data_IF_036072883947
#
_entry.id   IF_036072883947
#
_cell.length_a   1.000
_cell.length_b   1.000
_cell.length_c   1.000
_cell.angle_alpha   90.00
_cell.angle_beta   90.00
_cell.angle_gamma   90.00
#
_symmetry.space_group_name_H-M   'P 1'
#
loop_
_entity.id
_entity.type
_entity.pdbx_description
1 polymer ?
#
# COMPACT_ATOMS: atom_id res chain seq x y z
N UNK A 1 -18.96 6.67 -7.11
CA UNK A 1 -17.23 6.11 -7.52
C UNK A 1 -17.60 6.64 -9.36
N UNK A 2 -18.48 5.25 -10.22
CA UNK A 2 -18.19 5.51 -11.32
C UNK A 2 -18.66 6.50 -12.07
N UNK A 3 -19.70 7.27 -11.47
CA UNK A 3 -20.19 8.47 -11.79
C UNK A 3 -18.95 9.40 -12.18
N UNK A 4 -18.15 9.21 -11.27
CA UNK A 4 -16.58 10.30 -11.23
C UNK A 4 -15.84 9.65 -11.93
N UNK A 5 -15.76 8.56 -12.29
CA UNK A 5 -14.88 8.36 -13.37
C UNK A 5 -14.05 7.12 -12.84
N UNK A 6 -14.08 6.61 -11.57
CA UNK A 6 -13.39 5.53 -10.60
C UNK A 6 -14.08 4.18 -11.34
N UNK A 7 -13.06 3.02 -11.54
CA UNK A 7 -13.44 1.89 -11.93
C UNK A 7 -13.08 0.69 -10.83
N UNK A 8 -12.25 0.89 -9.99
CA UNK A 8 -11.79 -0.27 -9.02
C UNK A 8 -12.08 0.47 -7.60
N UNK A 9 -11.82 -0.51 -6.70
CA UNK A 9 -12.22 -0.03 -4.96
C UNK A 9 -11.23 -1.16 -4.57
N UNK A 10 -10.45 -0.68 -3.59
CA UNK A 10 -9.95 -1.57 -2.57
C UNK A 10 -10.31 -1.57 -1.15
N UNK A 11 -10.30 -2.81 -1.16
CA UNK A 11 -11.10 -3.25 0.53
C UNK A 11 -10.72 -2.54 1.73
N UNK A 12 -10.00 -1.19 2.25
CA UNK A 12 -8.91 -1.33 3.31
C UNK A 12 -9.86 -1.72 4.48
N UNK A 13 -8.63 -2.33 5.73
CA UNK A 13 -7.84 -3.07 5.59
C UNK A 13 -8.30 -4.48 5.94
N UNK A 14 -8.86 -5.07 5.29
CA UNK A 14 -9.53 -6.56 5.46
C UNK A 14 -10.76 -7.20 4.26
N UNK A 15 -11.07 -8.48 4.50
CA UNK A 15 -11.70 -8.92 3.48
C UNK A 15 -13.08 -8.45 3.06
N UNK A 16 -13.59 -8.12 2.35
CA UNK A 16 -14.59 -7.21 1.71
C UNK A 16 -16.06 -8.03 1.93
N UNK A 17 -17.14 -7.47 2.59
CA UNK A 17 -18.43 -8.49 2.57
C UNK A 17 -18.78 -8.49 1.05
N UNK A 18 -20.13 -9.69 1.25
CA UNK A 18 -20.39 -10.53 0.01
C UNK A 18 -21.38 -9.23 -0.85
N UNK A 19 -22.14 -8.47 0.42
CA UNK A 19 -22.89 -7.72 -0.49
C UNK A 19 -21.99 -6.27 -1.08
N UNK A 20 -20.79 -6.03 -0.60
CA UNK A 20 -20.26 -4.94 -1.64
C UNK A 20 -19.82 -6.02 -3.07
N UNK A 21 -19.31 -6.92 -2.48
CA UNK A 21 -18.78 -7.61 -4.28
C UNK A 21 -20.32 -7.88 -4.99
N UNK A 22 -21.06 -8.24 -4.41
CA UNK A 22 -22.41 -8.19 -5.50
C UNK A 22 -22.46 -6.94 -5.83
N UNK A 23 -22.59 -6.00 -5.07
CA UNK A 23 -23.01 -4.60 -5.64
C UNK A 23 -21.73 -4.79 -6.72
N UNK A 24 -20.55 -5.10 -6.62
CA UNK A 24 -19.50 -4.37 -7.20
C UNK A 24 -19.51 -5.32 -8.86
N UNK A 25 -19.96 -6.63 -8.46
CA UNK A 25 -20.22 -7.44 -9.95
C UNK A 25 -21.14 -6.87 -10.64
N UNK A 26 -22.34 -6.50 -9.83
CA UNK A 26 -23.20 -6.12 -10.77
C UNK A 26 -23.17 -4.25 -11.29
N UNK A 27 -22.87 -3.22 -10.68
CA UNK A 27 -21.89 -2.13 -11.24
C UNK A 27 -20.83 -2.31 -12.16
N UNK A 28 -20.28 -3.56 -12.21
CA UNK A 28 -18.82 -3.64 -12.83
C UNK A 28 -17.64 -2.89 -12.15
N UNK A 29 -17.61 -2.68 -11.25
CA UNK A 29 -16.32 -2.21 -10.98
C UNK A 29 -15.31 -3.07 -10.13
N UNK A 30 -14.29 -3.04 -10.08
CA UNK A 30 -12.99 -4.06 -9.88
C UNK A 30 -12.65 -4.08 -8.60
N UNK A 31 -12.71 -5.26 -7.81
CA UNK A 31 -12.06 -5.19 -6.49
C UNK A 31 -10.36 -5.60 -6.50
N UNK A 32 -9.94 -4.76 -5.51
CA UNK A 32 -8.64 -5.42 -4.84
C UNK A 32 -8.59 -5.95 -3.56
N UNK A 33 -9.17 -6.98 -3.06
CA UNK A 33 -9.81 -7.64 -1.96
C UNK A 33 -8.72 -7.84 -0.70
N UNK A 34 -8.39 -7.11 0.59
CA UNK A 34 -7.31 -7.30 0.99
C UNK A 34 -7.43 -8.50 2.86
N UNK A 35 -6.48 -8.70 2.66
CA UNK A 35 -6.78 -9.59 3.89
C UNK A 35 -6.14 -9.02 5.28
N UNK A 36 -5.39 -8.21 5.69
CA UNK A 36 -4.87 -7.63 6.72
C UNK A 36 -4.02 -6.14 6.42
N UNK A 37 -4.06 -5.40 7.90
CA UNK A 37 -3.08 -4.46 7.80
C UNK A 37 -2.36 -4.85 9.20
N UNK A 38 -2.17 -5.85 9.61
CA UNK A 38 -1.21 -6.23 10.72
C UNK A 38 -0.94 -8.17 10.23
N UNK A 39 0.71 -8.37 10.72
CA UNK A 39 0.76 -9.66 10.43
C UNK A 39 1.46 -10.03 12.32
N UNK A 40 2.51 -10.07 12.14
CA UNK A 40 2.94 -11.06 13.47
C UNK A 40 3.46 -9.72 14.57
N UNK A 41 4.10 -8.27 13.92
CA UNK A 41 4.05 -7.35 14.91
C UNK A 41 3.27 -6.15 14.83
N UNK A 42 3.18 -6.35 16.07
CA UNK A 42 1.50 -5.34 16.25
C UNK A 42 2.15 -4.02 15.91
N UNK A 43 1.18 -3.01 15.62
CA UNK A 43 0.52 -1.55 15.20
C UNK A 43 0.57 -1.20 16.65
N UNK A 44 -0.96 -2.18 17.42
CA UNK A 44 -1.39 -1.64 18.57
C UNK A 44 -1.64 -2.67 19.19
N UNK A 45 -1.67 -2.00 20.87
CA UNK A 45 -1.59 -3.23 21.90
C UNK A 45 -2.50 -4.17 21.86
N UNK A 46 -3.59 -4.35 21.51
CA UNK A 46 -4.39 -5.31 21.19
C UNK A 46 -4.92 -5.46 19.75
N UNK A 47 -4.03 -5.31 18.72
CA UNK A 47 -4.48 -5.36 17.61
C UNK A 47 -4.59 -7.58 16.87
N UNK A 48 -5.15 -7.44 15.73
CA UNK A 48 -4.99 -8.70 15.00
C UNK A 48 -3.75 -9.80 14.98
N UNK A 49 -2.64 -8.91 15.56
CA UNK A 49 -1.28 -9.46 15.60
C UNK A 49 -1.12 -10.61 16.53
N UNK A 50 -1.98 -10.80 18.06
CA UNK A 50 -2.40 -11.28 18.81
C UNK A 50 -2.95 -12.73 18.65
N UNK A 51 -3.15 -12.68 16.85
CA UNK A 51 -4.42 -14.04 16.25
C UNK A 51 -3.84 -14.32 15.16
N UNK A 52 -2.52 -13.39 14.56
CA UNK A 52 -2.51 -13.54 12.84
C UNK A 52 -1.62 -14.92 13.08
N UNK A 53 -0.73 -15.50 13.35
CA UNK A 53 -0.17 -16.77 13.29
C UNK A 53 -0.94 -18.10 13.17
N UNK A 54 -1.65 -17.71 14.16
CA UNK A 54 -3.09 -19.02 13.94
C UNK A 54 -4.47 -18.86 12.89
N UNK A 55 -4.41 -17.91 12.48
CA UNK A 55 -5.71 -17.29 11.59
C UNK A 55 -5.33 -16.76 10.27
N UNK A 56 -4.27 -16.60 9.74
CA UNK A 56 -4.11 -15.93 8.50
C UNK A 56 -4.39 -17.02 7.64
N UNK A 57 -4.07 -18.51 7.66
CA UNK A 57 -4.60 -19.62 6.54
C UNK A 57 -5.93 -19.84 6.52
N UNK A 58 -6.83 -20.03 7.50
CA UNK A 58 -7.94 -20.39 7.42
C UNK A 58 -8.91 -18.76 7.00
N UNK A 59 -7.99 -18.05 7.02
CA UNK A 59 -9.07 -16.43 6.68
C UNK A 59 -8.69 -16.68 4.97
N UNK A 60 -7.23 -16.92 4.96
CA UNK A 60 -7.20 -16.86 3.45
C UNK A 60 -8.30 -18.06 3.09
N UNK A 61 -8.39 -19.27 3.26
CA UNK A 61 -9.36 -20.17 2.67
C UNK A 61 -10.81 -19.76 2.21
N UNK A 62 -11.21 -19.06 3.33
CA UNK A 62 -12.49 -18.68 3.57
C UNK A 62 -12.94 -17.45 2.91
N UNK A 63 -11.67 -16.38 2.59
CA UNK A 63 -11.59 -15.13 1.75
C UNK A 63 -11.78 -15.57 0.17
N UNK A 64 -11.01 -16.14 0.06
CA UNK A 64 -10.92 -17.28 -1.34
C UNK A 64 -12.56 -18.04 -2.22
N UNK A 65 -12.80 -18.99 -1.00
CA UNK A 65 -13.83 -19.78 -1.21
C UNK A 65 -15.01 -18.61 -0.96
N UNK A 66 -15.16 -17.55 -0.85
CA UNK A 66 -15.84 -16.42 -0.55
C UNK A 66 -15.75 -15.79 -1.79
N UNK A 67 -14.84 -15.26 -2.62
CA UNK A 67 -14.18 -14.26 -3.82
C UNK A 67 -14.27 -15.40 -5.05
N UNK A 68 -14.12 -16.60 -5.27
CA UNK A 68 -13.88 -17.28 -6.44
C UNK A 68 -14.81 -17.11 -6.87
N UNK A 69 -15.93 -16.95 -7.34
CA UNK A 69 -17.19 -16.63 -8.03
C UNK A 69 -17.76 -15.28 -8.17
N UNK A 70 -17.09 -14.02 -7.53
CA UNK A 70 -17.10 -12.72 -7.88
C UNK A 70 -15.82 -12.44 -8.93
N UNK A 71 -16.37 -11.74 -10.32
CA UNK A 71 -16.09 -11.46 -11.40
C UNK A 71 -15.07 -9.93 -11.08
N UNK A 72 -15.86 -8.93 -10.24
CA UNK A 72 -15.32 -7.98 -9.74
C UNK A 72 -14.21 -8.01 -8.94
N UNK A 73 -13.46 -9.26 -8.14
CA UNK A 73 -12.03 -9.57 -7.86
C UNK A 73 -11.02 -9.67 -8.83
N UNK A 74 -10.41 -9.06 -8.31
CA UNK A 74 -9.28 -8.58 -9.52
C UNK A 74 -7.96 -9.04 -9.03
N UNK A 75 -7.74 -9.03 -7.61
CA UNK A 75 -6.74 -8.75 -6.80
C UNK A 75 -6.45 -9.40 -5.78
N UNK A 76 -5.86 -9.91 -4.86
CA UNK A 76 -5.80 -10.54 -3.34
C UNK A 76 -4.24 -9.29 -2.79
N UNK A 77 -4.57 -8.18 -1.90
CA UNK A 77 -3.81 -7.94 -1.17
C UNK A 77 -3.50 -8.51 -0.19
N UNK A 78 -2.13 -9.27 0.37
CA UNK A 78 -1.59 -9.81 1.37
C UNK A 78 -1.61 -9.23 2.75
N UNK A 79 -1.19 -7.78 2.54
CA UNK A 79 -1.27 -6.72 3.52
C UNK A 79 -1.10 -5.67 3.56
N UNK A 80 -1.41 -4.67 4.45
CA UNK A 80 -1.23 -2.98 3.84
C UNK A 80 -0.17 -2.48 5.29
N UNK A 81 0.71 -1.41 4.50
CA UNK A 81 1.52 -0.97 5.64
C UNK A 81 2.18 -1.43 6.87
N UNK A 82 2.60 -3.18 6.42
CA UNK A 82 3.40 -4.15 7.29
C UNK A 82 4.55 -3.29 7.61
N UNK A 83 4.33 -3.41 8.61
CA UNK A 83 5.75 -3.19 9.84
C UNK A 83 6.86 -4.09 9.83
N UNK A 84 6.86 -5.57 9.63
CA UNK A 84 7.93 -5.92 9.54
C UNK A 84 7.98 -6.25 7.67
N UNK A 85 7.65 -5.76 6.93
CA UNK A 85 7.51 -5.77 5.39
C UNK A 85 9.63 -5.63 5.20
N UNK A 86 9.98 -5.00 5.29
CA UNK A 86 11.66 -4.93 5.25
C UNK A 86 12.39 -5.40 5.91
N UNK A 87 11.87 -6.65 6.57
CA UNK A 87 12.89 -7.68 7.26
C UNK A 87 12.81 -8.99 6.68
N UNK A 88 13.58 -10.22 6.95
CA UNK A 88 13.72 -11.04 6.23
C UNK A 88 12.58 -12.44 6.89
N UNK A 89 11.94 -11.99 8.06
CA UNK A 89 10.72 -12.57 8.50
C UNK A 89 9.08 -12.19 7.83
N UNK A 90 9.91 -10.92 7.19
CA UNK A 90 8.48 -10.17 6.99
C UNK A 90 8.44 -10.70 5.36
N UNK A 91 9.47 -10.95 4.56
CA UNK A 91 9.50 -11.46 3.24
C UNK A 91 9.24 -12.66 2.88
N UNK A 92 9.77 -13.63 4.34
CA UNK A 92 9.06 -15.09 4.32
C UNK A 92 7.43 -14.69 4.49
N UNK A 93 6.96 -14.13 5.07
CA UNK A 93 5.53 -14.18 5.51
C UNK A 93 4.66 -13.98 4.20
N UNK A 94 5.30 -12.60 3.88
CA UNK A 94 4.79 -12.36 2.36
C UNK A 94 5.12 -13.26 1.33
N UNK A 95 5.81 -14.29 1.21
CA UNK A 95 5.89 -15.38 0.32
C UNK A 95 4.96 -16.18 0.18
N UNK A 96 4.73 -16.68 1.76
CA UNK A 96 3.31 -17.66 2.16
C UNK A 96 2.32 -17.29 1.97
N UNK A 97 2.25 -15.93 2.50
CA UNK A 97 0.43 -15.89 2.15
C UNK A 97 0.38 -15.56 0.40
N UNK A 98 1.06 -14.68 -0.39
CA UNK A 98 0.98 -14.77 -2.01
C UNK A 98 0.87 -16.28 -2.41
N UNK A 99 1.88 -17.23 -1.97
CA UNK A 99 1.64 -18.75 -2.06
C UNK A 99 0.62 -19.46 -2.26
N UNK A 100 -0.32 -19.12 -0.87
CA UNK A 100 -1.27 -19.77 -0.25
C UNK A 100 -2.30 -18.94 -1.13
N UNK A 101 -2.65 -18.19 -1.56
CA UNK A 101 -3.64 -17.23 -2.56
C UNK A 101 -3.30 -18.04 -3.83
N UNK A 102 -2.08 -18.36 -4.16
CA UNK A 102 -2.04 -18.85 -5.97
C UNK A 102 -2.56 -20.23 -5.52
N UNK A 103 -1.98 -21.40 -4.84
CA UNK A 103 -2.27 -22.58 -4.59
C UNK A 103 -4.02 -22.52 -4.13
N UNK A 104 -4.21 -21.79 -3.83
CA UNK A 104 -6.06 -22.04 -3.89
C UNK A 104 -6.68 -21.08 -5.11
N UNK A 105 -6.70 -20.16 -5.76
CA UNK A 105 -6.94 -19.57 -6.49
C UNK A 105 -5.53 -19.41 -8.05
N UNK A 106 -5.36 -20.07 -8.55
CA UNK A 106 -4.63 -19.34 -9.93
C UNK A 106 -4.64 -18.33 -10.75
N UNK A 107 -6.44 -17.53 -10.51
CA UNK A 107 -6.86 -16.91 -11.88
C UNK A 107 -6.48 -15.44 -11.28
N UNK A 108 -5.90 -15.09 -9.85
CA UNK A 108 -6.21 -13.76 -9.82
C UNK A 108 -4.55 -13.75 -9.25
N UNK A 109 -4.16 -12.54 -9.45
CA UNK A 109 -2.65 -12.18 -8.58
C UNK A 109 -3.14 -11.81 -6.99
N UNK A 110 -1.79 -11.73 -7.03
CA UNK A 110 -1.38 -10.93 -5.43
C UNK A 110 -0.24 -10.32 -5.52
N UNK A 111 -0.75 -9.15 -4.19
CA UNK A 111 0.14 -8.14 -3.88
C UNK A 111 -0.02 -8.15 -2.69
N UNK A 112 1.16 -6.84 -2.36
CA UNK A 112 1.06 -6.14 -1.22
C UNK A 112 1.32 -3.94 -0.98
N UNK A 113 0.42 -3.06 -0.25
CA UNK A 113 0.78 -2.46 -0.25
C UNK A 113 1.49 -1.48 0.78
N UNK A 114 2.74 -1.63 0.37
CA UNK A 114 3.88 -1.24 0.76
C UNK A 114 4.19 -0.03 1.14
N UNK A 115 4.37 0.26 2.02
CA UNK A 115 4.74 1.57 2.70
C UNK A 115 6.21 1.84 2.85
N UNK A 116 6.99 2.80 2.92
CA UNK A 116 8.34 3.42 2.86
C UNK A 116 8.95 3.35 4.23
N UNK A 117 7.95 4.13 4.91
CA UNK A 117 8.43 3.81 6.71
C UNK A 117 8.32 2.84 7.41
N UNK A 118 7.50 1.81 7.09
CA UNK A 118 6.75 0.91 7.83
C UNK A 118 8.38 0.06 7.57
N UNK A 119 8.26 -0.22 6.23
CA UNK A 119 9.20 -1.44 6.13
C UNK A 119 10.77 -0.77 6.06
N UNK A 120 11.08 0.87 5.98
CA UNK A 120 12.36 0.69 6.48
C UNK A 120 13.09 -0.15 8.22
N UNK A 121 12.44 -0.25 8.61
CA UNK A 121 12.68 -0.75 10.19
C UNK A 121 13.86 0.46 10.68
N UNK A 122 14.92 -0.28 10.84
CA UNK A 122 16.48 0.34 11.40
C UNK A 122 16.99 0.85 10.42
N UNK A 123 16.81 1.11 9.05
CA UNK A 123 17.25 1.33 8.45
C UNK A 123 16.65 3.03 8.19
N UNK A 124 15.49 3.48 8.74
CA UNK A 124 15.05 4.48 8.49
C UNK A 124 15.80 5.84 9.14
N UNK A 125 16.30 5.37 9.93
CA UNK A 125 17.13 6.55 11.01
C UNK A 125 18.35 7.57 9.37
N UNK A 126 18.91 6.31 8.62
CA UNK A 126 19.92 6.72 8.15
C UNK A 126 19.22 7.39 6.87
N UNK A 127 18.06 6.88 6.21
CA UNK A 127 17.56 7.25 5.29
C UNK A 127 17.10 8.67 5.41
N UNK A 128 16.34 8.72 6.69
CA UNK A 128 15.87 10.41 7.22
C UNK A 128 17.38 11.13 7.11
N UNK A 129 18.45 10.72 7.64
CA UNK A 129 19.33 11.57 7.59
C UNK A 129 20.22 12.18 6.25
N UNK A 130 19.87 11.22 5.51
CA UNK A 130 20.46 11.30 3.94
C UNK A 130 19.74 12.34 3.28
N UNK A 131 17.96 12.16 3.37
CA UNK A 131 17.03 13.18 3.58
C UNK A 131 17.44 14.64 3.65
N UNK A 132 18.05 14.31 5.25
CA UNK A 132 18.00 16.06 5.58
C UNK A 132 18.72 16.53 5.29
N UNK A 133 20.03 15.81 4.95
CA UNK A 133 21.15 16.16 4.12
C UNK A 133 21.39 16.87 2.82
N UNK A 134 20.55 16.05 1.81
CA UNK A 134 19.87 16.81 0.92
C UNK A 134 18.96 17.92 1.19
N UNK A 135 17.94 17.71 1.90
CA UNK A 135 17.25 18.83 1.75
C UNK A 135 16.52 19.14 3.29
N UNK A 136 17.83 20.37 3.78
CA UNK A 136 18.21 20.79 4.96
C UNK A 136 16.90 21.38 4.85
N UNK A 137 16.04 21.22 6.27
CA UNK A 137 14.63 22.36 7.32
C UNK A 137 15.40 23.78 6.67
N UNK A 138 14.37 24.48 5.90
CA UNK A 138 14.48 25.69 5.97
C UNK A 138 13.69 26.55 7.54
N UNK A 139 14.98 27.08 8.09
CA UNK A 139 13.72 27.92 9.25
C UNK A 139 12.85 28.51 9.19
N UNK A 140 11.62 27.70 9.52
CA UNK A 140 10.16 28.22 9.16
C UNK A 140 9.77 28.89 10.98
N UNK A 141 8.49 29.99 10.48
CA UNK A 141 8.62 30.70 12.05
C UNK A 141 7.77 29.69 12.95
N UNK A 142 9.05 29.36 14.20
CA UNK A 142 8.89 28.13 15.07
C UNK A 142 7.97 29.41 16.57
N UNK A 143 5.98 28.47 15.77
CA UNK A 143 5.62 28.58 16.26
C UNK A 143 3.94 27.94 15.94
N UNK A 144 4.03 26.87 16.69
CA UNK A 144 2.69 25.71 16.31
C UNK A 144 2.50 24.66 17.61
N UNK A 145 1.49 24.49 18.45
CA UNK A 145 1.41 23.43 19.38
C UNK A 145 1.54 22.46 18.86
N UNK A 146 2.74 21.40 18.99
CA UNK A 146 2.91 20.44 18.22
C UNK A 146 2.30 19.05 18.61
N UNK A 147 0.50 19.14 18.38
CA UNK A 147 -0.07 18.28 18.72
C UNK A 147 -0.95 17.80 17.96
N UNK A 148 -1.28 16.65 16.80
CA UNK A 148 -2.28 16.12 16.40
C UNK A 148 -2.28 16.49 14.76
N UNK A 149 -3.23 16.82 14.48
CA UNK A 149 -3.38 17.29 12.85
C UNK A 149 -2.05 18.11 11.88
N UNK A 150 -1.21 18.74 13.26
CA UNK A 150 -0.68 19.92 12.31
C UNK A 150 0.89 18.95 12.56
N UNK A 151 1.44 18.04 13.03
CA UNK A 151 1.93 16.85 13.08
C UNK A 151 2.13 15.95 12.42
N UNK A 152 0.69 15.61 11.56
CA UNK A 152 0.75 14.53 10.63
C UNK A 152 0.62 15.34 9.51
N UNK A 153 0.27 16.52 9.19
CA UNK A 153 0.69 17.36 7.91
C UNK A 153 1.78 17.92 7.72
N UNK A 154 2.50 18.29 8.91
CA UNK A 154 3.78 18.81 8.89
C UNK A 154 4.97 17.28 8.36
N UNK A 155 4.70 16.14 8.63
CA UNK A 155 5.33 14.70 8.39
C UNK A 155 4.44 14.33 6.88
N UNK A 156 3.26 14.52 6.25
CA UNK A 156 2.90 14.34 5.15
C UNK A 156 3.91 15.30 3.78
N UNK A 157 4.19 16.24 4.47
CA UNK A 157 5.00 17.57 3.66
C UNK A 157 6.50 17.22 3.76
N UNK A 158 6.94 16.73 4.36
CA UNK A 158 7.81 16.03 4.16
C UNK A 158 8.19 14.57 3.52
N UNK A 159 6.94 13.79 3.75
CA UNK A 159 7.50 12.98 2.38
C UNK A 159 6.74 13.36 0.81
N UNK A 160 6.06 14.72 0.81
CA UNK A 160 5.84 14.23 -0.59
C UNK A 160 7.08 15.54 -1.80
N UNK A 161 6.69 15.18 -2.69
CA UNK A 161 7.39 15.65 -3.65
C UNK A 161 8.80 15.15 -3.91
N UNK A 162 10.19 16.26 -4.48
CA UNK A 162 11.24 15.79 -4.17
C UNK A 162 12.29 14.97 -2.96
N UNK A 163 11.38 15.79 -1.85
CA UNK A 163 11.56 14.67 -0.39
C UNK A 163 11.53 13.52 -0.78
N UNK A 164 10.06 13.17 -0.67
CA UNK A 164 9.16 12.32 -0.90
C UNK A 164 9.87 11.03 -1.89
N UNK A 165 10.31 11.77 -3.18
CA UNK A 165 10.89 11.13 -4.31
C UNK A 165 11.96 10.76 -4.25
N UNK A 166 13.16 11.21 -3.15
CA UNK A 166 14.26 10.87 -2.60
C UNK A 166 14.41 9.80 -1.55
N UNK A 167 13.06 10.06 -1.00
CA UNK A 167 13.07 9.16 -0.17
C UNK A 167 12.70 7.34 -0.47
N UNK A 168 11.61 7.82 -1.79
CA UNK A 168 11.34 6.43 -1.73
C UNK A 168 12.35 5.59 -2.87
N UNK A 169 13.06 6.18 -3.47
CA UNK A 169 13.88 5.47 -4.77
C UNK A 169 15.44 5.99 -3.56
N UNK A 170 15.36 5.41 -2.09
CA UNK A 170 16.24 5.53 -1.32
C UNK A 170 17.29 4.23 -1.85
N UNK A 171 18.10 3.79 -1.76
CA UNK A 171 19.08 1.94 -1.77
C UNK A 171 18.39 1.17 -0.75
N UNK A 172 18.89 1.86 0.73
CA UNK A 172 18.48 1.27 1.79
C UNK A 172 16.66 0.63 1.58
N UNK A 173 15.91 1.79 1.03
CA UNK A 173 14.65 1.55 1.09
C UNK A 173 14.09 0.26 0.23
N UNK A 174 14.74 0.21 -1.19
CA UNK A 174 15.15 -0.79 -2.08
C UNK A 174 15.05 -2.21 -1.59
N UNK A 175 16.46 -2.42 -0.61
CA UNK A 175 17.10 -3.53 -0.39
C UNK A 175 15.70 -3.61 0.84
N UNK A 176 15.23 -3.12 1.38
CA UNK A 176 14.12 -3.50 2.22
C UNK A 176 13.01 -3.91 1.59
N UNK A 177 12.54 -3.53 0.63
CA UNK A 177 11.42 -3.56 0.11
C UNK A 177 11.85 -5.24 -0.87
N UNK A 178 12.76 -5.05 -1.12
CA UNK A 178 12.62 -6.37 -2.45
C UNK A 178 12.03 -7.56 -2.31
N UNK A 179 11.91 -8.02 -1.10
CA UNK A 179 11.63 -9.45 -0.61
C UNK A 179 10.60 -9.81 -0.73
N UNK A 180 9.30 -8.61 -0.29
CA UNK A 180 8.16 -8.67 -0.52
C UNK A 180 7.65 -8.20 -1.96
N UNK A 181 8.56 -7.56 -2.60
CA UNK A 181 8.18 -6.85 -4.21
C UNK A 181 8.32 -8.38 -5.06
N UNK A 182 9.76 -9.23 -4.71
CA UNK A 182 9.68 -9.98 -5.62
C UNK A 182 8.97 -11.27 -5.17
N UNK A 183 8.26 -11.41 -4.31
CA UNK A 183 7.18 -12.59 -4.26
C UNK A 183 5.66 -12.15 -4.56
N UNK A 184 5.81 -10.68 -4.91
CA UNK A 184 4.07 -10.54 -4.81
C UNK A 184 4.19 -10.48 -6.88
N UNK A 185 2.96 -10.50 -7.03
CA UNK A 185 2.65 -10.37 -8.50
C UNK A 185 2.92 -9.45 -9.12
N UNK A 186 1.93 -8.21 -8.38
CA UNK A 186 1.71 -7.24 -8.94
C UNK A 186 2.47 -6.22 -7.40
N UNK A 187 3.48 -5.58 -7.83
CA UNK A 187 4.28 -4.48 -7.16
C UNK A 187 3.07 -3.15 -7.05
N UNK A 188 2.98 -3.32 -4.91
CA UNK A 188 1.96 -2.31 -5.04
C UNK A 188 2.05 -1.51 -3.73
N UNK A 189 2.31 -0.41 -4.33
CA UNK A 189 3.16 0.78 -3.16
C UNK A 189 1.88 2.40 -2.50
N UNK A 190 2.13 2.43 -1.20
CA UNK A 190 1.53 3.21 -0.23
C UNK A 190 2.63 4.18 -0.37
N UNK A 191 1.98 5.62 -0.95
CA UNK A 191 2.72 6.70 -1.10
C UNK A 191 4.35 6.66 -1.23
N UNK A 192 4.93 5.77 -1.93
CA UNK A 192 5.93 6.01 -3.04
C UNK A 192 6.14 6.25 -4.30
N UNK A 193 5.28 7.14 -4.81
CA UNK A 193 5.30 8.13 -6.06
C UNK A 193 6.22 7.89 -6.67
N UNK A 194 7.09 8.66 -6.54
CA UNK A 194 8.78 7.92 -6.66
C UNK A 194 9.25 7.23 -7.28
N UNK A 195 8.66 6.10 -6.72
CA UNK A 195 9.40 4.65 -7.07
C UNK A 195 8.47 4.14 -8.52
N UNK A 196 7.26 5.03 -8.90
CA UNK A 196 5.95 3.96 -9.95
C UNK A 196 6.67 3.67 -10.80
N UNK A 197 8.01 4.91 -11.87
CA UNK A 197 8.41 4.50 -12.66
C UNK A 197 10.04 4.02 -12.25
N UNK A 198 10.72 4.18 -11.08
CA UNK A 198 11.62 3.38 -10.84
C UNK A 198 11.60 1.90 -11.04
N UNK A 199 10.56 1.41 -11.04
CA UNK A 199 9.99 -0.39 -10.44
C UNK A 199 10.28 -0.61 -11.59
N UNK A 200 10.10 -0.11 -12.92
CA UNK A 200 10.46 -0.70 -14.03
C UNK A 200 11.32 -1.34 -14.55
N UNK A 201 12.88 -0.36 -13.81
CA UNK A 201 14.00 -0.55 -14.27
C UNK A 201 14.34 -1.79 -12.51
N UNK A 202 13.64 -1.80 -12.06
CA UNK A 202 14.16 -3.09 -11.10
C UNK A 202 13.52 -4.38 -10.94
N UNK A 203 12.39 -4.36 -11.78
CA UNK A 203 11.60 -5.32 -11.44
C UNK A 203 10.80 -5.08 -12.96
N UNK A 204 11.29 -5.57 -14.18
CA UNK A 204 10.93 -5.26 -15.85
C UNK A 204 9.88 -5.61 -16.24
N UNK A 205 9.26 -7.14 -15.65
CA UNK A 205 8.61 -7.91 -15.79
C UNK A 205 7.34 -8.04 -14.50
N UNK A 206 7.07 -6.99 -13.86
CA UNK A 206 5.95 -7.15 -13.08
C UNK A 206 5.17 -5.55 -13.30
N UNK A 207 3.64 -5.58 -13.12
CA UNK A 207 3.11 -4.45 -13.44
C UNK A 207 3.57 -3.76 -11.97
N UNK A 208 2.91 -2.83 -11.96
CA UNK A 208 3.38 -2.04 -10.44
C UNK A 208 1.63 -1.38 -10.25
N UNK A 209 1.40 -0.93 -8.88
CA UNK A 209 -0.22 -0.38 -8.62
C UNK A 209 0.13 0.85 -7.89
N UNK A 210 -0.16 2.10 -7.96
CA UNK A 210 -0.23 2.70 -6.80
C UNK A 210 -1.55 2.19 -5.77
N UNK A 211 -1.49 1.66 -4.86
CA UNK A 211 -2.21 1.21 -3.52
C UNK A 211 -2.94 2.47 -2.70
N UNK A 212 -1.78 3.30 -2.42
CA UNK A 212 -2.95 4.13 -1.37
C UNK A 212 -2.07 5.66 -2.13
N UNK A 213 -2.68 6.65 -2.11
CA UNK A 213 -1.87 8.06 -2.90
C UNK A 213 -3.04 9.04 -2.53
N UNK A 214 -2.41 9.98 -2.21
CA UNK A 214 -3.25 11.55 -2.19
C UNK A 214 -4.17 12.30 -3.02
N UNK A 215 -5.07 12.40 -2.65
CA UNK A 215 -6.29 12.73 -3.73
C UNK A 215 -5.31 14.09 -4.28
N UNK A 216 -4.69 15.28 -4.20
CA UNK A 216 -4.02 16.11 -4.53
C UNK A 216 -2.93 15.70 -5.76
N UNK A 217 -2.39 14.30 -5.31
CA UNK A 217 -1.78 14.12 -6.77
C UNK A 217 -2.58 13.22 -7.87
N UNK A 218 -3.21 13.00 -7.59
CA UNK A 218 -4.48 12.32 -8.55
C UNK A 218 -4.18 12.32 -9.90
N UNK A 219 -4.26 13.50 -10.44
CA UNK A 219 -3.54 14.06 -11.71
C UNK A 219 -2.49 13.38 -12.73
N UNK A 220 -1.54 13.79 -11.34
CA UNK A 220 0.35 14.12 -11.57
C UNK A 220 0.15 12.13 -11.82
N UNK A 221 -0.57 11.24 -10.96
CA UNK A 221 -0.40 10.69 -11.09
C UNK A 221 -0.92 9.25 -12.24
N UNK A 222 -2.42 9.87 -12.46
CA UNK A 222 -2.74 9.18 -13.03
C UNK A 222 -1.75 9.64 -15.21
N UNK A 223 -1.26 10.62 -15.29
CA UNK A 223 -0.35 11.14 -16.41
C UNK A 223 0.61 9.75 -16.22
N UNK A 224 1.29 9.07 -15.10
CA UNK A 224 2.19 8.21 -14.99
C UNK A 224 1.68 6.97 -15.47
N UNK A 225 0.20 6.62 -14.89
CA UNK A 225 -0.40 5.54 -15.33
C UNK A 225 -0.50 5.50 -16.99
N UNK A 226 -0.82 6.61 -17.58
CA UNK A 226 -1.43 6.86 -18.82
C UNK A 226 0.41 6.69 -20.04
N UNK A 227 1.64 7.19 -19.40
CA UNK A 227 2.64 7.35 -19.96
C UNK A 227 3.36 5.73 -19.73
N UNK A 228 2.87 5.03 -18.61
CA UNK A 228 4.43 4.19 -18.46
C UNK A 228 3.02 2.75 -17.92
N UNK A 229 3.37 1.74 -19.39
CA UNK A 229 2.50 0.85 -19.81
C UNK A 229 2.39 -0.27 -18.23
N UNK A 230 3.65 -0.25 -17.90
CA UNK A 230 3.59 -0.99 -16.55
C UNK A 230 2.78 -0.99 -15.09
N UNK A 231 2.29 0.43 -15.11
CA UNK A 231 1.41 0.91 -13.92
C UNK A 231 0.10 0.33 -14.65
N UNK A 232 -0.68 0.05 -13.84
CA UNK A 232 -1.69 -0.64 -14.16
C UNK A 232 -2.84 -0.06 -13.43
N UNK A 233 -2.71 1.00 -12.71
CA UNK A 233 -3.72 1.89 -12.11
C UNK A 233 -2.65 2.44 -10.62
N UNK A 234 -4.16 2.99 -9.88
CA UNK A 234 -3.60 4.17 -8.69
C UNK A 234 -5.04 3.86 -8.14
N UNK A 235 -4.97 3.85 -6.88
CA UNK A 235 -5.79 3.75 -5.49
C UNK A 235 -5.79 4.81 -5.16
N UNK A 236 -6.37 6.19 -5.04
CA UNK A 236 -6.35 7.17 -3.82
C UNK A 236 -7.32 7.19 -2.46
N UNK A 237 -6.35 7.05 -1.96
CA UNK A 237 -6.87 7.51 -0.43
C UNK A 237 -7.56 8.85 0.22
N UNK A 238 -9.11 8.80 0.45
CA UNK A 238 -9.60 7.81 0.57
C UNK A 238 -11.18 8.20 -0.43
N UNK A 239 -12.14 7.08 -0.72
CA UNK A 239 -13.25 7.00 -1.15
C UNK A 239 -14.48 7.92 -0.35
N UNK A 240 -14.37 7.87 0.65
CA UNK A 240 -15.24 9.05 1.68
C UNK A 240 -14.49 9.70 2.24
N UNK A 241 -14.21 10.87 2.66
CA UNK A 241 -13.49 11.72 3.48
C UNK A 241 -14.09 11.71 5.39
N UNK A 242 -12.96 11.64 6.04
CA UNK A 242 -12.82 11.75 7.46
C UNK A 242 -13.97 12.99 8.03
N UNK A 243 -15.15 12.09 8.93
CA UNK A 243 -16.07 12.79 9.58
C UNK A 243 -14.96 13.35 10.80
N UNK A 244 -14.84 15.21 10.56
CA UNK A 244 -14.70 16.12 11.57
C UNK A 244 -12.78 16.35 11.38
N UNK A 245 -12.41 15.67 10.56
CA UNK A 245 -10.51 16.36 10.54
C UNK A 245 -10.39 16.07 8.69
N UNK A 246 -10.66 17.22 8.64
CA UNK A 246 -9.69 18.02 7.61
C UNK A 246 -8.55 17.94 7.16
N UNK A 247 -7.63 17.24 6.52
CA UNK A 247 -6.25 17.08 6.73
C UNK A 247 -5.44 16.25 6.08
N UNK A 248 -6.04 15.13 6.26
CA UNK A 248 -5.79 13.99 5.72
C UNK A 248 -6.00 13.24 4.22
N UNK A 249 -7.23 13.88 3.73
CA UNK A 249 -7.96 13.92 2.63
C UNK A 249 -8.14 14.79 1.80
#
# INVERSE_FOLDING_TARGET
LKEAGFNAIRSSHHPAGRALLDACDRYGVLVMDELSDVWNVRKNPYDYALYFEQDWKPTIQKMVAKDYNHPSVILYCVGNEISEAGSESGAETNRRLCNTFRELDPTRYTTNALNGLMAAGYRLREIMGDVMRKFPAQPGPSGGDGGGSNALNSFMSLMSGEKGDYFATHPLLTEALSGCEDSCDVIGLNYLTGRHVLEHELHPHKAVLGTETYPADIVRLWRIVEENPHMIGDFTWAGYDYLGEAGCG
#
